data_IF_004532121758
#
_entry.id   IF_004532121758
#
_cell.length_a   1.000
_cell.length_b   1.000
_cell.length_c   1.000
_cell.angle_alpha   90.00
_cell.angle_beta   90.00
_cell.angle_gamma   90.00
#
_symmetry.space_group_name_H-M   'P 1'
#
loop_
_entity.id
_entity.type
_entity.pdbx_description
1 polymer ?
#
# COMPACT_ATOMS: atom_id res chain seq x y z
N UNK A 1 3.51 16.99 28.49
CA UNK A 1 2.91 17.80 27.75
C UNK A 1 3.57 17.24 26.35
N UNK A 2 2.87 16.30 25.57
CA UNK A 2 3.71 15.86 24.09
C UNK A 2 3.71 17.36 23.27
N UNK A 3 4.99 17.15 23.08
CA UNK A 3 5.33 18.06 22.00
C UNK A 3 4.63 18.28 20.57
N UNK A 4 3.53 19.18 20.06
CA UNK A 4 2.91 19.00 18.61
C UNK A 4 3.85 19.36 18.03
N UNK A 5 4.39 18.13 17.13
CA UNK A 5 5.14 18.75 15.95
C UNK A 5 4.51 19.55 14.61
N UNK A 6 5.12 20.86 14.70
CA UNK A 6 4.43 21.54 13.41
C UNK A 6 4.96 20.93 12.08
N UNK A 7 3.97 20.61 11.12
CA UNK A 7 4.14 19.83 9.78
C UNK A 7 3.75 21.02 8.76
N UNK A 8 4.51 21.42 7.59
CA UNK A 8 3.99 21.81 6.27
C UNK A 8 3.72 21.13 5.22
N UNK A 9 3.09 21.36 4.58
CA UNK A 9 2.99 20.48 3.61
C UNK A 9 3.46 20.99 2.00
N UNK A 10 3.89 20.62 1.37
CA UNK A 10 4.51 21.03 -0.10
C UNK A 10 4.24 19.99 -0.92
N UNK A 11 2.96 20.56 -1.61
CA UNK A 11 2.34 19.34 -2.81
C UNK A 11 2.16 20.18 -3.80
N UNK A 12 1.77 19.52 -4.81
CA UNK A 12 1.14 20.37 -6.58
C UNK A 12 0.17 19.60 -6.73
N UNK A 13 -1.13 20.26 -6.87
CA UNK A 13 -2.03 19.77 -6.97
C UNK A 13 -3.28 19.63 -6.22
N UNK A 14 -4.23 19.03 -6.54
CA UNK A 14 -5.70 18.41 -5.69
C UNK A 14 -4.96 17.49 -4.72
N UNK A 15 -4.05 16.74 -4.61
CA UNK A 15 -3.52 15.30 -3.84
C UNK A 15 -3.11 15.77 -2.45
N UNK A 16 -2.52 16.75 -2.43
CA UNK A 16 -1.84 17.50 -0.76
C UNK A 16 -3.31 18.12 0.08
N UNK A 17 -4.77 18.55 -0.99
CA UNK A 17 -6.01 18.75 0.23
C UNK A 17 -6.98 17.57 0.10
N UNK A 18 -6.80 16.74 -0.27
CA UNK A 18 -7.49 15.68 -0.44
C UNK A 18 -6.90 14.39 0.31
N UNK A 19 -5.49 13.98 -0.24
CA UNK A 19 -4.61 13.18 0.10
C UNK A 19 -4.00 12.89 1.57
N UNK A 20 -3.99 13.87 1.80
CA UNK A 20 -2.44 13.72 2.68
C UNK A 20 -3.16 14.90 3.81
N UNK A 21 -3.74 16.03 3.60
CA UNK A 21 -3.51 17.05 4.63
C UNK A 21 -4.71 16.71 5.93
N UNK A 22 -6.54 15.91 5.78
CA UNK A 22 -6.72 15.29 6.22
C UNK A 22 -6.32 14.15 7.13
N UNK A 23 -5.70 13.08 6.69
CA UNK A 23 -4.43 12.21 6.78
C UNK A 23 -3.55 12.90 8.24
N UNK A 24 -2.79 13.67 7.86
CA UNK A 24 -2.04 14.66 8.75
C UNK A 24 -2.77 14.66 10.44
N UNK A 25 -3.45 15.95 9.79
CA UNK A 25 -4.84 16.72 10.60
C UNK A 25 -5.25 15.15 11.83
N UNK A 26 -5.34 14.08 11.26
CA UNK A 26 -5.73 12.98 12.35
C UNK A 26 -4.93 12.17 13.34
N UNK A 27 -3.83 12.58 13.34
CA UNK A 27 -2.51 12.37 13.55
C UNK A 27 -2.23 13.45 14.96
N UNK A 28 -2.49 12.48 16.30
CA UNK A 28 -2.22 13.48 17.39
C UNK A 28 -1.20 14.48 17.91
N UNK A 29 -0.43 13.62 17.16
CA UNK A 29 1.49 14.38 17.18
C UNK A 29 1.53 15.40 16.40
N UNK A 30 0.89 15.37 15.61
CA UNK A 30 0.95 16.19 14.27
C UNK A 30 0.30 17.75 14.44
N UNK A 31 0.67 19.27 14.11
CA UNK A 31 -0.31 20.38 13.30
C UNK A 31 0.29 20.86 12.45
N UNK A 32 -0.76 20.82 11.23
CA UNK A 32 -0.58 21.27 9.98
C UNK A 32 -0.71 22.81 10.30
N UNK A 33 0.68 23.68 9.59
CA UNK A 33 0.97 24.88 9.49
C UNK A 33 0.63 25.64 8.73
N UNK A 34 1.00 25.13 7.09
CA UNK A 34 1.02 26.14 6.19
C UNK A 34 1.20 24.83 5.23
N UNK A 35 -0.10 25.36 4.09
CA UNK A 35 -0.23 24.70 2.92
C UNK A 35 1.12 25.26 1.89
N UNK A 36 2.14 24.75 1.91
CA UNK A 36 3.08 25.85 1.42
C UNK A 36 3.62 25.77 -0.46
N UNK A 37 2.79 26.63 -1.28
CA UNK A 37 3.06 26.62 -2.49
C UNK A 37 4.12 27.21 -2.92
N UNK A 38 5.04 27.72 -2.19
CA UNK A 38 6.61 28.39 -2.35
C UNK A 38 7.61 28.37 -1.21
N UNK A 39 8.75 27.85 -1.65
CA UNK A 39 9.94 27.20 -0.64
C UNK A 39 10.73 28.65 -0.08
N UNK A 40 10.10 29.63 -0.12
CA UNK A 40 11.14 30.40 -0.24
C UNK A 40 11.44 31.15 0.87
N UNK A 41 11.19 30.77 2.25
CA UNK A 41 11.15 30.62 3.70
C UNK A 41 11.75 29.54 4.86
N UNK A 42 12.43 28.74 4.40
CA UNK A 42 12.74 27.15 4.60
C UNK A 42 13.93 27.38 5.39
N UNK A 43 14.24 26.86 6.64
CA UNK A 43 15.09 26.75 6.97
C UNK A 43 16.24 25.23 6.70
N UNK A 44 17.41 25.29 6.72
CA UNK A 44 18.40 24.33 5.70
C UNK A 44 18.22 22.83 6.28
N UNK A 45 17.26 21.73 6.76
CA UNK A 45 16.79 20.65 7.44
C UNK A 45 15.85 19.99 6.66
N UNK A 46 16.03 19.29 5.39
CA UNK A 46 14.48 18.94 5.31
C UNK A 46 14.55 17.53 4.93
N UNK A 47 13.38 16.98 5.44
CA UNK A 47 13.47 15.42 5.82
C UNK A 47 12.68 14.70 4.92
N UNK A 48 13.35 14.10 3.21
CA UNK A 48 12.94 13.43 2.31
C UNK A 48 12.05 12.00 2.76
N UNK A 49 10.61 11.64 2.70
CA UNK A 49 10.19 10.53 2.68
C UNK A 49 9.31 10.18 1.67
N UNK A 50 8.71 9.63 1.10
CA UNK A 50 8.28 8.46 0.16
C UNK A 50 7.28 7.69 0.58
N UNK A 51 5.88 8.49 0.41
CA UNK A 51 4.54 7.94 0.75
C UNK A 51 4.18 6.91 -0.17
N UNK A 52 4.64 5.73 0.75
CA UNK A 52 3.87 4.35 0.39
C UNK A 52 3.14 4.10 0.66
N UNK A 53 1.83 4.44 1.14
CA UNK A 53 0.92 4.44 2.02
C UNK A 53 0.06 2.90 1.64
N UNK A 54 -0.25 2.47 0.79
CA UNK A 54 -0.56 1.18 0.31
C UNK A 54 -0.36 -0.02 1.58
N UNK A 55 0.73 -0.11 1.75
CA UNK A 55 1.24 -0.67 2.80
C UNK A 55 0.48 -0.55 4.78
N UNK A 56 -0.57 0.23 4.03
CA UNK A 56 -1.45 0.42 5.20
C UNK A 56 -2.93 0.46 4.56
N UNK A 57 -2.94 -0.17 3.18
CA UNK A 57 -4.43 -0.85 2.69
C UNK A 57 -4.69 -1.95 3.61
N UNK A 58 -6.08 -1.93 3.74
CA UNK A 58 -6.60 -3.14 4.80
C UNK A 58 -6.75 -4.34 4.70
N UNK A 59 -6.90 -4.60 2.98
CA UNK A 59 -6.60 -5.46 2.18
C UNK A 59 -5.21 -6.06 2.22
N UNK A 60 -4.14 -5.31 2.13
CA UNK A 60 -2.51 -5.37 2.23
C UNK A 60 -2.08 -5.98 3.77
N UNK A 61 -2.43 -5.44 4.47
CA UNK A 61 -2.71 -5.99 6.31
C UNK A 61 -3.30 -7.27 6.35
N UNK A 62 -4.19 -7.27 5.72
CA UNK A 62 -4.85 -8.71 6.04
C UNK A 62 -4.08 -9.82 5.13
N UNK A 63 -3.70 -9.38 3.88
CA UNK A 63 -2.52 -10.30 3.54
C UNK A 63 -1.62 -10.63 4.12
N UNK A 64 -0.61 -9.70 5.12
CA UNK A 64 0.49 -9.39 5.75
C UNK A 64 -0.02 -10.77 7.08
N UNK A 65 -1.37 -10.97 7.60
CA UNK A 65 -1.55 -11.07 8.61
C UNK A 65 -1.97 -12.57 8.35
N UNK A 66 -2.22 -13.10 7.32
CA UNK A 66 -2.43 -14.64 6.87
C UNK A 66 -0.94 -15.28 6.69
N UNK A 67 -0.25 -13.99 5.82
CA UNK A 67 1.32 -14.53 5.74
C UNK A 67 2.02 -15.06 6.97
N UNK A 68 1.79 -14.00 8.26
CA UNK A 68 2.49 -14.09 9.14
C UNK A 68 2.25 -15.48 10.08
N UNK A 69 0.92 -15.75 10.01
CA UNK A 69 0.68 -17.39 10.05
C UNK A 69 1.52 -18.32 9.93
N UNK A 70 2.46 -18.32 8.99
CA UNK A 70 3.48 -18.73 8.78
C UNK A 70 2.56 -20.21 8.09
N UNK A 71 1.33 -19.42 7.31
CA UNK A 71 0.81 -20.80 6.55
C UNK A 71 1.54 -21.54 5.67
N UNK A 72 2.51 -20.28 4.68
CA UNK A 72 2.99 -20.20 3.39
C UNK A 72 4.49 -20.41 2.97
N UNK A 73 5.56 -20.54 4.09
CA UNK A 73 6.80 -20.89 3.82
C UNK A 73 7.57 -19.53 3.39
N UNK A 74 9.26 -19.74 3.14
CA UNK A 74 10.11 -18.93 2.89
C UNK A 74 10.26 -18.54 1.39
N UNK A 75 10.54 -16.78 1.48
CA UNK A 75 10.94 -16.21 0.40
C UNK A 75 12.42 -15.78 -0.21
N UNK A 76 12.76 -15.90 -1.10
CA UNK A 76 14.45 -14.82 -1.75
C UNK A 76 14.52 -14.88 -2.74
N UNK A 77 14.68 -14.09 -3.42
CA UNK A 77 14.81 -13.53 -4.74
C UNK A 77 16.17 -14.32 -6.09
N UNK A 78 15.38 -14.33 -7.41
CA UNK A 78 16.30 -15.00 -8.69
C UNK A 78 16.25 -14.17 -9.73
N UNK A 79 15.16 -13.65 -9.79
CA UNK A 79 14.93 -12.80 -11.30
C UNK A 79 13.23 -11.99 -11.31
N UNK A 80 13.48 -11.47 -12.25
CA UNK A 80 11.99 -9.99 -12.30
C UNK A 80 11.83 -10.20 -14.08
N UNK A 81 10.57 -10.48 -14.93
CA UNK A 81 10.06 -10.87 -16.18
C UNK A 81 9.08 -10.01 -16.23
N UNK A 82 8.93 -9.16 -17.46
CA UNK A 82 7.26 -8.29 -17.65
C UNK A 82 7.32 -8.01 -18.80
N UNK A 83 6.17 -8.49 -19.18
CA UNK A 83 5.13 -7.83 -20.30
C UNK A 83 4.36 -6.08 -20.00
N UNK A 84 4.70 -5.36 -21.35
CA UNK A 84 3.93 -4.22 -20.81
C UNK A 84 3.51 -3.54 -22.34
N UNK A 85 2.13 -3.54 -22.07
CA UNK A 85 1.32 -2.97 -23.58
C UNK A 85 0.71 -2.15 -23.42
N UNK A 86 0.53 -1.33 -24.60
CA UNK A 86 -0.92 -0.39 -25.05
C UNK A 86 -1.88 -0.70 -25.61
N UNK A 87 -3.06 -0.98 -24.51
CA UNK A 87 -4.28 -2.07 -25.52
C UNK A 87 -5.02 -0.86 -25.83
N UNK A 88 -5.48 0.23 -24.97
CA UNK A 88 -6.62 1.45 -26.02
C UNK A 88 -6.17 1.86 -26.45
N UNK A 89 -6.68 1.90 -28.07
CA UNK A 89 -6.12 2.80 -29.31
C UNK A 89 -6.09 4.23 -28.92
N UNK A 90 -6.40 4.86 -27.60
CA UNK A 90 -6.44 6.20 -27.23
C UNK A 90 -5.30 6.80 -26.69
N UNK A 91 -4.45 5.70 -25.77
CA UNK A 91 -3.91 5.89 -25.12
C UNK A 91 -2.50 5.58 -25.26
N UNK A 92 -1.17 6.98 -24.65
CA UNK A 92 0.12 7.50 -25.54
C UNK A 92 0.87 6.74 -24.25
N UNK A 93 0.32 6.02 -23.19
CA UNK A 93 1.38 5.32 -22.57
C UNK A 93 0.81 4.13 -22.10
N UNK A 94 1.77 2.86 -21.87
CA UNK A 94 1.50 1.60 -21.31
C UNK A 94 0.02 1.90 -20.19
N UNK A 95 -0.81 0.43 -20.69
CA UNK A 95 -2.46 0.42 -19.97
C UNK A 95 -2.84 -0.85 -19.18
N UNK A 96 -1.75 -1.45 -19.75
CA UNK A 96 -1.45 -3.17 -19.07
C UNK A 96 -0.08 -3.49 -19.05
N UNK A 97 -0.31 -3.94 -17.72
CA UNK A 97 1.22 -5.09 -17.26
C UNK A 97 0.92 -6.02 -17.17
N UNK A 98 1.94 -7.27 -16.89
CA UNK A 98 2.31 -8.05 -16.23
C UNK A 98 3.82 -8.22 -15.68
N UNK A 99 4.13 -8.27 -14.53
CA UNK A 99 5.38 -8.16 -13.89
C UNK A 99 5.35 -9.74 -12.99
N UNK A 100 6.22 -10.59 -13.69
CA UNK A 100 6.95 -12.01 -13.03
C UNK A 100 8.22 -11.57 -12.38
N UNK A 101 8.26 -11.70 -11.10
CA UNK A 101 9.54 -11.95 -10.18
C UNK A 101 9.50 -13.37 -9.34
N UNK A 102 10.88 -14.01 -9.62
CA UNK A 102 11.07 -15.13 -9.17
C UNK A 102 11.71 -15.21 -8.00
N UNK A 103 11.61 -16.11 -6.87
CA UNK A 103 12.22 -16.67 -5.86
C UNK A 103 12.46 -17.78 -5.17
N UNK A 104 13.64 -17.93 -4.71
CA UNK A 104 13.50 -19.83 -4.61
C UNK A 104 12.26 -19.81 -3.97
N UNK A 105 11.77 -20.87 -4.49
CA UNK A 105 10.35 -21.49 -3.70
C UNK A 105 9.10 -20.23 -3.85
N UNK A 106 9.05 -19.36 -4.22
CA UNK A 106 8.34 -18.14 -4.32
C UNK A 106 8.02 -17.48 -5.89
N UNK A 107 6.98 -17.86 -6.56
CA UNK A 107 6.68 -16.61 -8.00
C UNK A 107 5.77 -15.68 -7.38
N UNK A 108 5.79 -14.65 -7.84
CA UNK A 108 5.29 -13.51 -7.37
C UNK A 108 4.18 -12.65 -9.03
N UNK A 109 3.48 -12.25 -9.11
CA UNK A 109 2.15 -11.94 -10.23
C UNK A 109 2.28 -10.40 -10.29
N UNK A 110 2.37 -9.78 -10.42
CA UNK A 110 1.84 -8.18 -10.42
C UNK A 110 1.18 -7.70 -11.45
N UNK A 111 -0.08 -7.23 -11.59
CA UNK A 111 -0.80 -7.15 -13.38
C UNK A 111 -1.70 -5.99 -12.45
N UNK A 112 -1.72 -5.32 -13.99
CA UNK A 112 -2.90 -4.38 -13.53
C UNK A 112 -3.54 -4.41 -15.60
N UNK A 113 -4.47 -3.84 -15.75
CA UNK A 113 -5.09 -3.49 -16.61
C UNK A 113 -5.90 -2.51 -16.91
N UNK A 114 -6.30 -1.61 -17.74
CA UNK A 114 -7.75 -1.01 -18.12
C UNK A 114 -8.68 -1.13 -18.79
N UNK A 115 -8.43 -2.56 -19.27
CA UNK A 115 -9.80 -3.28 -20.27
C UNK A 115 -10.25 -4.48 -19.60
N UNK A 116 -10.49 -4.58 -17.97
CA UNK A 116 -10.77 -5.39 -17.38
C UNK A 116 -12.46 -5.68 -17.04
N UNK A 117 -13.18 -5.93 -17.51
CA UNK A 117 -14.63 -5.55 -17.81
C UNK A 117 -15.37 -6.43 -16.14
N UNK A 118 -14.94 -7.51 -15.67
CA UNK A 118 -14.68 -8.69 -14.43
C UNK A 118 -13.67 -8.23 -13.62
N UNK A 119 -13.49 -7.61 -12.90
CA UNK A 119 -12.52 -7.97 -11.73
C UNK A 119 -12.31 -9.25 -11.23
N UNK A 120 -11.03 -9.67 -11.14
CA UNK A 120 -10.96 -10.38 -10.53
C UNK A 120 -10.68 -10.52 -8.80
N UNK A 121 -9.79 -11.65 -8.60
CA UNK A 121 -9.40 -11.37 -6.66
C UNK A 121 -8.60 -10.72 -7.01
N UNK A 122 -7.93 -9.06 -6.25
CA UNK A 122 -7.00 -8.23 -5.95
C UNK A 122 -5.79 -8.75 -5.44
N UNK A 123 -6.00 -10.11 -4.37
CA UNK A 123 -4.82 -10.93 -4.04
C UNK A 123 -5.36 -12.49 -4.45
N UNK A 124 -4.35 -13.21 -4.87
CA UNK A 124 -4.12 -14.90 -4.65
C UNK A 124 -3.03 -15.08 -4.26
N UNK A 125 -2.84 -15.79 -2.99
CA UNK A 125 -2.01 -16.28 -2.16
C UNK A 125 -2.16 -17.77 -2.26
N UNK A 126 -1.22 -18.82 -2.46
CA UNK A 126 -1.54 -20.05 -2.53
C UNK A 126 -0.10 -20.49 -2.22
N UNK A 127 -0.31 -21.42 -1.41
CA UNK A 127 0.94 -22.58 -0.60
C UNK A 127 0.48 -23.71 -0.45
N UNK A 128 1.63 -24.49 0.11
CA UNK A 128 1.35 -26.24 0.10
C UNK A 128 -0.04 -26.29 0.84
N UNK A 129 -0.37 -25.68 1.86
CA UNK A 129 -1.48 -25.86 2.60
C UNK A 129 -2.96 -25.38 2.45
N UNK A 130 -2.91 -24.59 1.84
CA UNK A 130 -3.97 -24.05 1.48
C UNK A 130 -4.19 -22.90 -0.24
N UNK A 131 -4.86 -22.09 0.03
CA UNK A 131 -5.32 -20.86 -0.45
C UNK A 131 -6.17 -19.51 -0.47
N UNK A 132 -6.12 -18.51 -0.30
CA UNK A 132 -6.52 -17.42 -0.10
C UNK A 132 -6.86 -16.39 -0.90
N UNK A 133 -7.80 -16.09 -1.39
CA UNK A 133 -8.51 -14.90 -2.23
C UNK A 133 -8.84 -13.70 -1.15
N UNK A 134 -8.67 -12.59 -2.28
CA UNK A 134 -8.86 -11.63 -1.52
C UNK A 134 -9.32 -10.52 -2.63
N UNK A 135 -11.10 -10.19 -2.73
CA UNK A 135 -11.40 -9.31 -3.75
C UNK A 135 -11.72 -7.93 -3.07
N UNK A 136 -12.21 -6.78 -3.52
CA UNK A 136 -12.32 -5.61 -3.32
C UNK A 136 -11.13 -4.66 -3.06
N UNK A 137 -11.17 -3.15 -2.95
CA UNK A 137 -10.24 -1.95 -2.76
C UNK A 137 -10.49 -1.26 -1.43
N UNK A 138 -9.02 -1.28 -0.82
CA UNK A 138 -9.11 -0.34 0.25
C UNK A 138 -10.14 1.04 0.45
N UNK A 139 -11.11 1.12 0.94
CA UNK A 139 -12.19 2.44 0.65
C UNK A 139 -11.48 3.92 1.13
N UNK A 140 -10.31 3.80 1.82
CA UNK A 140 -10.09 5.18 2.12
C UNK A 140 -9.76 6.35 1.40
N UNK A 141 -9.13 5.86 0.03
CA UNK A 141 -9.03 6.73 -0.93
C UNK A 141 -10.57 7.58 -1.20
N UNK A 142 -11.30 6.68 -1.10
CA UNK A 142 -12.82 7.15 -1.97
C UNK A 142 -13.57 7.60 -0.95
N UNK A 143 -13.16 7.64 0.74
CA UNK A 143 -13.37 8.06 1.76
C UNK A 143 -12.73 9.54 1.78
N UNK A 144 -11.65 10.11 1.28
CA UNK A 144 -11.09 10.73 1.16
C UNK A 144 -11.86 11.66 0.14
N UNK A 145 -11.79 11.35 -1.20
CA UNK A 145 -12.65 12.22 -2.13
C UNK A 145 -14.25 12.35 -1.95
N UNK A 146 -14.70 11.77 -1.46
CA UNK A 146 -16.22 12.09 -0.55
C UNK A 146 -16.23 13.03 0.96
N UNK A 147 -15.05 13.87 0.80
CA UNK A 147 -14.20 14.49 2.06
C UNK A 147 -14.69 14.11 3.60
N UNK A 148 -14.68 12.85 4.04
CA UNK A 148 -14.23 11.98 5.14
C UNK A 148 -12.72 11.85 5.16
N UNK A 149 -12.88 11.65 6.74
CA UNK A 149 -11.80 11.82 7.47
C UNK A 149 -11.46 10.85 8.41
N UNK A 150 -10.04 10.44 8.82
CA UNK A 150 -9.51 9.14 9.53
C UNK A 150 -9.63 9.48 11.19
N UNK A 151 -10.61 10.66 11.47
CA UNK A 151 -11.31 10.91 12.69
C UNK A 151 -12.26 10.20 12.81
N UNK A 152 -13.12 9.87 11.98
CA UNK A 152 -14.44 9.71 11.95
C UNK A 152 -14.57 8.22 12.66
N UNK A 153 -15.39 7.44 12.86
CA UNK A 153 -16.05 6.63 13.40
C UNK A 153 -15.88 5.36 12.05
N UNK A 154 -15.25 4.44 12.06
CA UNK A 154 -15.22 3.23 11.11
C UNK A 154 -14.71 3.60 9.93
N UNK A 155 -13.24 4.47 9.88
CA UNK A 155 -12.29 5.04 8.88
C UNK A 155 -11.36 3.73 8.66
N UNK A 156 -11.52 3.54 6.89
CA UNK A 156 -10.90 2.36 7.02
C UNK A 156 -11.21 0.68 6.78
N UNK A 157 -12.41 0.62 7.36
CA UNK A 157 -13.25 -0.70 7.15
C UNK A 157 -13.79 -0.94 6.11
N UNK A 158 -13.67 -1.91 5.34
CA UNK A 158 -14.12 -2.29 4.42
C UNK A 158 -15.20 -3.00 4.43
N UNK A 159 -15.75 -3.22 3.40
CA UNK A 159 -17.32 -3.86 2.92
C UNK A 159 -17.58 -5.60 3.64
N UNK A 160 -18.41 -5.83 3.66
CA UNK A 160 -18.23 -7.68 4.70
C UNK A 160 -18.36 -8.35 3.68
N UNK A 161 -18.40 -8.05 2.31
CA UNK A 161 -18.42 -9.00 1.15
C UNK A 161 -17.09 -8.92 0.49
N UNK A 162 -16.20 -8.18 0.82
CA UNK A 162 -14.60 -7.75 0.69
C UNK A 162 -14.00 -8.80 1.31
N UNK A 163 -14.27 -9.52 2.21
CA UNK A 163 -13.52 -10.64 3.22
C UNK A 163 -13.09 -11.11 2.25
N UNK A 164 -12.07 -11.77 2.82
CA UNK A 164 -10.97 -12.80 2.58
C UNK A 164 -11.38 -14.09 2.46
N UNK A 165 -11.17 -14.77 1.31
CA UNK A 165 -11.70 -16.47 1.59
C UNK A 165 -10.44 -16.96 1.77
N UNK A 166 -10.25 -18.11 2.65
CA UNK A 166 -9.10 -18.85 2.86
C UNK A 166 -9.51 -20.81 2.88
N UNK A 167 -8.93 -21.44 2.18
CA UNK A 167 -9.25 -22.63 2.26
C UNK A 167 -7.86 -22.96 2.37
N UNK A 168 -7.31 -23.94 3.94
CA UNK A 168 -6.45 -24.50 4.71
C UNK A 168 -6.70 -25.44 5.10
N UNK A 169 -5.57 -26.24 5.12
CA UNK A 169 -5.53 -27.43 6.41
C UNK A 169 -4.29 -27.46 7.33
N UNK A 170 -4.59 -27.76 8.63
CA UNK A 170 -4.07 -27.54 9.61
C UNK A 170 -4.10 -28.44 10.63
N UNK A 171 -2.94 -29.64 10.92
CA UNK A 171 -2.86 -30.41 11.65
C UNK A 171 -4.43 -31.74 11.78
N UNK A 172 -4.32 -31.72 10.08
CA UNK A 172 -5.68 -32.79 9.71
C UNK A 172 -6.97 -31.66 10.03
N UNK A 173 -6.47 -30.43 10.24
CA UNK A 173 -8.16 -30.01 10.04
C UNK A 173 -8.15 -29.28 8.50
N UNK A 174 -9.50 -29.55 7.92
CA UNK A 174 -9.81 -28.49 6.67
C UNK A 174 -10.28 -27.28 7.18
N UNK A 175 -10.54 -26.10 7.03
CA UNK A 175 -10.73 -24.93 7.25
C UNK A 175 -11.31 -24.26 5.75
N UNK A 176 -12.45 -23.92 5.81
CA UNK A 176 -13.02 -23.38 4.78
C UNK A 176 -13.60 -21.69 5.27
N UNK A 177 -13.11 -20.50 5.39
CA UNK A 177 -13.64 -19.35 6.07
C UNK A 177 -13.28 -18.07 5.49
N UNK A 178 -14.24 -17.51 5.81
CA UNK A 178 -13.94 -16.08 5.48
C UNK A 178 -13.14 -15.54 6.75
N UNK A 179 -12.17 -14.60 5.82
CA UNK A 179 -11.37 -13.82 7.01
C UNK A 179 -11.43 -12.62 6.93
N UNK A 180 -11.65 -11.77 8.07
CA UNK A 180 -12.30 -10.50 8.68
C UNK A 180 -11.26 -9.79 7.82
N UNK A 181 -11.65 -8.67 7.26
CA UNK A 181 -10.32 -7.22 5.87
C UNK A 181 -10.03 -6.36 7.61
N UNK A 182 -8.91 -6.30 7.86
CA UNK A 182 -8.53 -5.14 8.61
C UNK A 182 -8.56 -4.21 8.50
N UNK A 183 -8.44 -2.87 9.13
CA UNK A 183 -8.94 -1.51 8.97
C UNK A 183 -8.16 -0.95 8.48
N UNK A 184 -8.07 -0.18 6.84
CA UNK A 184 -7.10 0.33 6.33
C UNK A 184 -6.75 1.63 7.75
N UNK A 185 -5.34 2.09 7.55
CA UNK A 185 -5.07 2.91 8.41
C UNK A 185 -4.21 4.42 7.82
N UNK A 186 -4.42 4.91 6.67
CA UNK A 186 -3.46 5.68 6.21
C UNK A 186 -2.30 6.82 7.22
N UNK A 187 -3.15 7.46 8.45
CA UNK A 187 -3.01 7.99 9.87
C UNK A 187 -1.36 7.29 10.34
N UNK A 188 -1.48 5.90 10.08
CA UNK A 188 -0.03 5.04 10.55
C UNK A 188 1.28 5.02 10.14
N UNK A 189 1.07 5.84 8.87
CA UNK A 189 2.38 6.63 7.62
C UNK A 189 3.38 8.28 8.93
N UNK A 190 2.00 8.69 8.74
CA UNK A 190 2.47 9.76 9.04
C UNK A 190 2.43 9.79 11.17
N UNK A 191 2.19 8.97 12.02
CA UNK A 191 2.51 8.58 12.85
C UNK A 191 3.70 8.08 13.06
N UNK A 192 3.99 7.23 12.23
CA UNK A 192 5.57 6.35 12.15
C UNK A 192 6.46 7.45 11.90
N UNK A 193 6.43 8.50 11.04
CA UNK A 193 7.35 9.28 10.66
C UNK A 193 7.73 10.58 11.92
N UNK A 194 6.39 10.95 12.54
CA UNK A 194 6.24 11.19 13.91
C UNK A 194 7.24 11.06 14.89
N UNK A 195 6.81 9.39 14.88
CA UNK A 195 8.03 8.34 16.28
C UNK A 195 9.52 8.90 15.79
N UNK A 196 9.55 8.51 14.49
CA UNK A 196 11.02 8.23 13.71
C UNK A 196 11.74 9.67 13.73
N UNK A 197 10.94 11.01 13.24
CA UNK A 197 11.84 12.16 13.92
C UNK A 197 12.09 12.29 14.94
N UNK A 198 11.57 11.80 15.83
CA UNK A 198 11.63 12.01 17.73
C UNK A 198 12.52 10.78 18.02
N UNK A 199 12.81 9.72 17.25
CA UNK A 199 14.09 8.66 18.03
C UNK A 199 13.45 7.36 18.08
N UNK A 200 12.23 7.50 18.65
CA UNK A 200 11.41 6.34 18.89
C UNK A 200 11.08 5.14 18.19
N UNK A 201 11.08 5.69 17.10
CA UNK A 201 10.87 3.90 16.35
C UNK A 201 11.43 4.29 14.83
N UNK A 202 11.96 3.20 14.63
CA UNK A 202 12.67 3.91 13.32
C UNK A 202 11.40 3.27 12.10
N UNK A 203 11.87 4.30 10.73
CA UNK A 203 10.81 4.24 9.45
C UNK A 203 10.27 2.94 8.95
N UNK A 204 8.86 2.78 9.17
CA UNK A 204 8.38 1.92 8.04
C UNK A 204 8.41 1.93 6.66
N UNK A 205 8.75 2.92 6.16
CA UNK A 205 9.13 3.42 4.59
C UNK A 205 10.89 4.05 4.81
N UNK A 206 11.69 2.98 4.62
CA UNK A 206 13.63 2.95 4.74
C UNK A 206 13.55 3.77 3.22
N UNK A 207 14.51 4.73 3.31
CA UNK A 207 14.92 5.66 1.35
C UNK A 207 15.09 4.19 0.82
N UNK A 208 15.81 3.24 1.26
CA UNK A 208 16.46 2.02 0.08
C UNK A 208 15.12 1.42 -0.34
N UNK A 209 14.38 1.04 0.82
CA UNK A 209 13.30 0.25 0.22
C UNK A 209 12.17 0.57 -0.49
N UNK A 210 12.39 2.18 -0.69
CA UNK A 210 11.57 2.68 -1.88
C UNK A 210 12.26 3.11 -3.23
N UNK A 211 14.02 2.46 -3.20
CA UNK A 211 14.67 3.16 -3.96
C UNK A 211 14.38 1.38 -4.90
N UNK A 212 14.55 0.18 -3.83
CA UNK A 212 14.19 -1.16 -4.35
C UNK A 212 13.08 -0.92 -5.33
N UNK A 213 11.96 -0.35 -4.79
CA UNK A 213 10.88 -0.45 -5.98
C UNK A 213 11.32 -0.03 -7.03
N UNK A 214 11.75 1.40 -7.41
CA UNK A 214 12.83 1.99 -8.46
C UNK A 214 13.01 1.09 -9.11
N UNK A 215 14.19 0.58 -8.54
CA UNK A 215 15.47 -0.12 -9.35
C UNK A 215 14.21 -1.58 -9.76
N UNK A 216 13.04 -2.33 -9.62
CA UNK A 216 12.45 -3.40 -9.93
C UNK A 216 11.48 -2.88 -10.76
N UNK A 217 11.27 -1.42 -11.00
CA UNK A 217 10.16 -0.90 -12.45
C UNK A 217 11.18 -0.93 -13.54
N UNK A 218 12.84 -0.44 -13.14
CA UNK A 218 13.39 -0.32 -13.91
C UNK A 218 13.88 -1.72 -14.87
N UNK A 219 14.68 -2.48 -13.81
CA UNK A 219 14.53 -3.89 -14.20
C UNK A 219 13.18 -4.63 -15.07
N UNK A 220 12.25 -4.09 -14.60
CA UNK A 220 10.99 -4.63 -15.60
C UNK A 220 10.80 -4.41 -16.96
N UNK A 221 11.17 -2.74 -17.15
CA UNK A 221 11.18 -1.84 -18.28
C UNK A 221 12.47 -2.76 -18.77
N UNK A 222 13.73 -3.17 -18.98
CA UNK A 222 14.44 -3.23 -19.21
C UNK A 222 14.56 -5.17 -19.61
N UNK A 223 13.75 -5.80 -19.38
CA UNK A 223 13.46 -7.22 -19.35
C UNK A 223 12.37 -7.27 -20.64
N UNK A 224 13.20 -7.26 -21.65
CA UNK A 224 12.73 -7.96 -22.83
C UNK A 224 12.02 -9.53 -22.88
N UNK A 225 10.79 -9.43 -23.63
CA UNK A 225 10.10 -10.60 -23.58
C UNK A 225 10.31 -10.88 -25.58
#
# INVERSE_FOLDING_TARGET
>A
MTDVMKVGLIVYGMSGQVFHAPVIEAVPQLKLVKDIRTPSTLSTHFVLRVFQNRRWDGDFLTVQKVLDGKLLGRVVENGVTADFRKQREVSKVDDNFEILMQYPGLKVTLKAGMLVKIPGPRYIVQGTEGTFHKHGIDPQEDALKMGRTPAEFGWGVSSKEDRGHLVTRTANLEIDARVETLPGSYQEYYSNIADAIRGRKELAVKPVTAMNTVRIIELAMESKC
#
